data_IF_242660629660
#
_entry.id   IF_242660629660
#
_cell.length_a   1.000
_cell.length_b   1.000
_cell.length_c   1.000
_cell.angle_alpha   90.00
_cell.angle_beta   90.00
_cell.angle_gamma   90.00
#
_symmetry.space_group_name_H-M   'P 1'
#
loop_
_entity.id
_entity.type
_entity.pdbx_description
1 polymer ?
#
# COMPACT_ATOMS: atom_id res chain seq x y z
N UNK A 1 2.83 18.19 -38.34
CA UNK A 1 0.94 18.59 -38.23
C UNK A 1 -0.06 16.96 -38.53
N UNK A 2 0.59 16.56 -37.24
CA UNK A 2 0.02 14.98 -37.20
C UNK A 2 -1.86 15.01 -36.86
N UNK A 3 -1.92 14.09 -38.05
CA UNK A 3 -4.06 14.07 -38.17
C UNK A 3 -4.06 13.21 -37.03
N UNK A 4 -5.65 13.99 -37.05
CA UNK A 4 -6.43 13.39 -36.34
C UNK A 4 -6.98 11.48 -36.26
N UNK A 5 -7.18 11.51 -37.68
CA UNK A 5 -6.95 10.01 -38.46
C UNK A 5 -6.30 8.79 -37.71
N UNK A 6 -5.21 9.01 -36.71
CA UNK A 6 -4.37 7.90 -36.18
C UNK A 6 -4.86 7.86 -34.34
N UNK A 7 -5.95 8.62 -34.37
CA UNK A 7 -6.29 8.45 -33.03
C UNK A 7 -7.56 7.78 -33.00
N UNK A 8 -8.29 7.74 -34.38
CA UNK A 8 -9.50 7.54 -34.60
C UNK A 8 -9.46 5.87 -34.91
N UNK A 9 -8.14 5.20 -35.65
CA UNK A 9 -7.93 4.19 -35.43
C UNK A 9 -7.83 3.14 -34.61
N UNK A 10 -6.99 3.38 -33.64
CA UNK A 10 -6.77 2.81 -32.52
C UNK A 10 -7.86 2.48 -31.27
N UNK A 11 -9.19 3.28 -31.41
CA UNK A 11 -10.06 3.03 -30.85
C UNK A 11 -11.16 2.48 -31.15
N UNK A 12 -10.89 1.91 -32.30
CA UNK A 12 -12.64 1.19 -33.37
C UNK A 12 -12.41 0.07 -32.53
N UNK A 13 -11.67 -0.88 -32.05
CA UNK A 13 -12.09 -2.18 -31.13
C UNK A 13 -12.69 -2.22 -29.79
N UNK A 14 -12.11 -0.61 -29.29
CA UNK A 14 -12.91 -0.60 -27.77
C UNK A 14 -14.41 -0.10 -28.05
N UNK A 15 -14.90 0.27 -28.79
CA UNK A 15 -16.56 0.84 -29.25
C UNK A 15 -17.40 -0.50 -29.15
N UNK A 16 -17.02 -1.36 -29.61
CA UNK A 16 -17.80 -3.10 -29.36
C UNK A 16 -18.65 -3.23 -28.53
N UNK A 17 -17.54 -2.46 -27.19
CA UNK A 17 -18.29 -3.74 -25.73
C UNK A 17 -18.68 -2.08 -25.08
N UNK A 18 -18.38 -1.16 -25.50
CA UNK A 18 -19.86 0.63 -24.85
C UNK A 18 -20.82 0.37 -24.88
N UNK A 19 -21.79 0.10 -23.67
CA UNK A 19 -22.99 0.67 -23.42
C UNK A 19 -23.65 1.74 -23.95
N UNK A 20 -24.84 2.23 -24.21
CA UNK A 20 -25.33 4.00 -24.70
C UNK A 20 -24.88 4.98 -23.23
N UNK A 21 -24.41 4.21 -22.41
CA UNK A 21 -24.01 5.12 -21.07
C UNK A 21 -23.16 5.23 -20.66
N UNK A 22 -21.91 4.99 -21.55
CA UNK A 22 -20.29 5.11 -22.05
C UNK A 22 -19.81 4.12 -20.96
N UNK A 23 -20.41 2.81 -20.55
CA UNK A 23 -19.94 1.96 -19.54
C UNK A 23 -19.30 0.45 -20.36
N UNK A 24 -18.31 0.15 -19.92
CA UNK A 24 -17.62 -1.26 -20.87
C UNK A 24 -18.42 -2.31 -19.89
N UNK A 25 -18.89 -3.66 -20.61
CA UNK A 25 -19.70 -4.70 -20.25
C UNK A 25 -18.21 -5.54 -20.60
N UNK A 26 -18.01 -6.35 -19.20
CA UNK A 26 -16.77 -7.12 -18.84
C UNK A 26 -17.20 -8.89 -18.58
N UNK A 27 -17.53 -9.33 -19.65
CA UNK A 27 -18.18 -10.79 -19.46
C UNK A 27 -16.65 -11.72 -19.19
N UNK A 28 -16.06 -12.42 -17.93
CA UNK A 28 -15.25 -13.22 -17.83
C UNK A 28 -14.65 -14.21 -18.26
N UNK A 29 -16.13 -14.89 -19.53
CA UNK A 29 -15.72 -16.15 -19.59
C UNK A 29 -15.20 -16.00 -20.85
N UNK A 30 -14.51 -15.17 -21.61
CA UNK A 30 -13.59 -14.87 -22.55
C UNK A 30 -12.27 -14.10 -21.89
N UNK A 31 -11.17 -14.99 -21.87
CA UNK A 31 -9.80 -13.86 -21.46
C UNK A 31 -9.44 -12.95 -22.03
N UNK A 32 -9.25 -11.83 -22.52
CA UNK A 32 -8.52 -11.27 -23.25
C UNK A 32 -7.38 -10.59 -22.83
N UNK A 33 -5.94 -11.06 -23.03
CA UNK A 33 -4.85 -10.47 -22.42
C UNK A 33 -4.38 -8.83 -22.29
N UNK A 34 -4.48 -8.59 -20.99
CA UNK A 34 -4.37 -7.39 -21.08
C UNK A 34 -3.71 -6.01 -22.22
N UNK A 35 -3.00 -7.00 -22.70
CA UNK A 35 -1.97 -6.65 -24.11
C UNK A 35 -3.13 -6.01 -25.06
N UNK A 36 -4.22 -6.50 -25.08
CA UNK A 36 -5.48 -6.09 -26.10
C UNK A 36 -5.58 -4.58 -25.90
N UNK A 37 -5.63 -3.67 -24.51
CA UNK A 37 -5.81 -2.72 -24.04
C UNK A 37 -4.98 -1.45 -24.21
N UNK A 38 -3.40 -2.26 -24.71
CA UNK A 38 -2.41 -1.11 -24.60
C UNK A 38 -2.06 -1.01 -26.06
N UNK A 39 -2.22 0.11 -26.31
CA UNK A 39 -1.79 0.55 -27.61
C UNK A 39 0.09 0.71 -27.84
N UNK A 40 0.30 -0.21 -29.06
CA UNK A 40 1.51 -0.59 -29.37
C UNK A 40 2.69 1.48 -29.01
N UNK A 41 4.11 1.50 -28.61
CA UNK A 41 5.07 2.41 -28.38
C UNK A 41 5.42 2.99 -29.62
N UNK A 42 5.18 4.48 -29.88
CA UNK A 42 5.13 4.94 -31.14
C UNK A 42 6.27 4.83 -31.63
N UNK A 43 6.58 4.73 -32.83
CA UNK A 43 7.97 4.46 -33.84
C UNK A 43 9.01 5.50 -33.62
N UNK A 44 9.91 5.05 -32.57
CA UNK A 44 11.74 5.56 -32.62
C UNK A 44 11.79 6.54 -33.49
N UNK A 45 11.76 7.67 -33.69
CA UNK A 45 12.88 8.69 -34.05
C UNK A 45 14.08 8.66 -34.54
N UNK A 46 14.63 7.69 -35.76
CA UNK A 46 16.28 7.53 -35.27
C UNK A 46 16.98 8.69 -35.43
N UNK A 47 16.39 9.62 -35.41
CA UNK A 47 17.12 10.90 -35.48
C UNK A 47 18.69 11.49 -34.65
N UNK A 48 17.97 11.00 -33.74
CA UNK A 48 19.33 11.54 -32.56
C UNK A 48 20.54 10.97 -32.85
N UNK A 49 21.84 11.54 -33.15
CA UNK A 49 22.83 10.73 -33.69
C UNK A 49 23.39 10.38 -32.42
N UNK A 50 24.19 9.04 -32.66
CA UNK A 50 24.96 8.15 -31.37
C UNK A 50 25.89 9.46 -30.77
N UNK A 51 25.70 9.58 -30.26
CA UNK A 51 26.68 10.56 -29.18
C UNK A 51 28.32 9.39 -28.76
N UNK A 52 29.50 9.32 -29.17
CA UNK A 52 30.47 8.44 -29.03
C UNK A 52 30.42 8.48 -27.58
N UNK A 53 31.42 7.23 -27.00
CA UNK A 53 31.51 6.24 -25.41
C UNK A 53 32.46 7.63 -24.97
N UNK A 54 32.15 9.29 -24.23
CA UNK A 54 32.74 9.79 -23.67
C UNK A 54 32.92 9.30 -21.96
N UNK A 55 34.03 8.70 -21.42
CA UNK A 55 34.11 8.78 -20.45
C UNK A 55 33.24 8.63 -19.03
N UNK A 56 33.95 7.77 -18.20
CA UNK A 56 33.29 7.22 -16.95
C UNK A 56 32.86 8.49 -16.27
N UNK A 57 31.31 8.72 -16.48
CA UNK A 57 30.45 9.84 -15.34
C UNK A 57 30.38 9.69 -14.12
N UNK A 58 30.89 9.90 -12.58
CA UNK A 58 30.61 9.78 -11.18
C UNK A 58 29.07 9.73 -11.41
N UNK A 59 28.50 8.79 -11.39
CA UNK A 59 26.83 8.86 -11.04
C UNK A 59 27.13 9.74 -9.94
N UNK A 60 27.17 10.98 -9.05
CA UNK A 60 26.75 11.49 -8.48
C UNK A 60 25.26 11.32 -8.34
N UNK A 61 24.50 10.56 -7.78
CA UNK A 61 23.14 10.28 -7.85
C UNK A 61 22.41 11.96 -7.39
N UNK A 62 21.45 12.30 -8.56
CA UNK A 62 21.21 13.61 -8.74
C UNK A 62 19.97 13.72 -7.47
N UNK A 63 20.07 13.86 -6.08
CA UNK A 63 19.28 14.22 -5.32
C UNK A 63 18.31 15.05 -5.73
N UNK A 64 17.58 14.69 -6.41
CA UNK A 64 16.17 15.36 -6.66
C UNK A 64 15.86 16.49 -6.06
N UNK A 65 16.03 17.63 -5.60
CA UNK A 65 16.01 18.54 -4.63
C UNK A 65 14.27 19.17 -4.95
N UNK A 66 13.47 18.22 -4.29
CA UNK A 66 11.96 18.67 -4.49
C UNK A 66 11.93 20.34 -4.00
N UNK A 67 11.57 20.58 -5.38
CA UNK A 67 11.60 22.42 -5.04
C UNK A 67 10.17 23.33 -3.72
N UNK A 68 9.40 22.25 -3.56
CA UNK A 68 8.36 23.06 -3.41
C UNK A 68 7.81 22.73 -1.71
N UNK A 69 9.04 22.40 -0.76
CA UNK A 69 8.56 22.05 0.47
C UNK A 69 9.82 22.95 1.20
N UNK A 70 10.05 23.43 1.24
CA UNK A 70 11.24 24.88 1.78
C UNK A 70 10.18 26.17 2.41
N UNK A 71 10.39 25.62 3.67
CA UNK A 71 9.83 26.91 4.24
C UNK A 71 8.08 27.17 4.74
N UNK A 72 7.56 26.22 3.85
CA UNK A 72 5.99 26.22 5.03
C UNK A 72 6.40 25.96 5.85
N UNK A 73 6.03 26.27 7.21
CA UNK A 73 5.40 25.59 8.97
C UNK A 73 4.49 25.15 8.80
N UNK A 74 3.92 24.01 8.31
CA UNK A 74 2.83 23.37 8.42
C UNK A 74 2.43 22.77 9.44
N UNK A 75 1.70 23.63 10.05
CA UNK A 75 0.84 23.48 11.43
C UNK A 75 -0.77 22.86 11.06
N UNK A 76 -1.28 21.29 11.59
CA UNK A 76 -1.97 20.88 11.07
C UNK A 76 -3.24 21.51 11.48
N UNK A 77 -4.48 21.70 11.13
CA UNK A 77 -5.68 22.11 11.83
C UNK A 77 -6.11 21.70 13.03
N UNK A 78 -5.71 20.63 12.91
CA UNK A 78 -6.19 19.84 14.51
C UNK A 78 -5.40 18.50 14.26
N UNK A 79 -4.97 18.09 15.70
CA UNK A 79 -4.49 16.67 16.09
C UNK A 79 -5.05 15.89 16.16
N UNK A 80 -4.49 14.77 15.15
CA UNK A 80 -5.54 13.72 14.96
C UNK A 80 -4.75 12.21 15.65
N UNK A 81 -5.74 11.16 16.45
CA UNK A 81 -5.10 10.16 16.45
C UNK A 81 -5.49 8.72 15.23
N UNK A 82 -3.80 8.90 14.50
CA UNK A 82 -3.25 8.26 13.39
C UNK A 82 -3.08 6.62 13.95
N UNK A 83 -3.41 5.59 13.30
CA UNK A 83 -3.23 4.48 13.21
C UNK A 83 -2.95 3.85 12.25
N UNK A 84 -0.91 3.11 12.13
CA UNK A 84 -0.13 2.66 11.30
C UNK A 84 -0.18 1.29 11.17
N UNK A 85 -0.43 0.89 10.66
CA UNK A 85 -0.93 -0.89 10.06
C UNK A 85 0.17 -1.40 9.00
N UNK A 86 0.94 -2.10 9.66
CA UNK A 86 2.10 -2.91 9.25
C UNK A 86 2.31 -4.43 9.60
N UNK A 87 2.29 -4.99 8.13
CA UNK A 87 2.51 -6.34 8.07
C UNK A 87 3.96 -6.68 6.88
N UNK A 88 4.81 -7.03 7.86
CA UNK A 88 6.35 -7.00 7.29
C UNK A 88 7.26 -7.28 8.17
N UNK A 89 8.80 -7.38 7.05
CA UNK A 89 10.28 -7.45 8.17
C UNK A 89 10.09 -5.76 8.93
N UNK A 90 11.26 -5.97 9.84
CA UNK A 90 11.72 -4.83 10.13
C UNK A 90 12.00 -3.67 8.96
N UNK A 91 12.23 -4.09 8.13
CA UNK A 91 12.56 -3.34 6.84
C UNK A 91 11.15 -2.15 6.41
N UNK A 92 10.16 -2.88 6.34
CA UNK A 92 8.47 -2.42 6.05
C UNK A 92 8.63 -1.65 7.51
N UNK A 93 9.00 -1.85 8.69
CA UNK A 93 8.21 -1.59 9.65
C UNK A 93 9.08 0.24 10.05
N UNK A 94 10.34 0.11 9.98
CA UNK A 94 11.63 0.90 9.84
C UNK A 94 10.84 2.33 9.81
N UNK A 95 10.46 2.63 7.99
CA UNK A 95 9.93 3.32 7.60
C UNK A 95 8.54 4.14 7.98
N UNK A 96 8.04 3.52 8.64
CA UNK A 96 6.71 3.87 9.43
C UNK A 96 7.35 4.61 11.21
N UNK A 97 8.28 3.91 11.56
CA UNK A 97 8.24 4.58 12.77
C UNK A 97 8.79 6.21 12.49
N UNK A 98 9.40 6.18 11.50
CA UNK A 98 10.13 7.38 11.16
C UNK A 98 8.98 8.17 10.88
N UNK A 99 8.13 8.00 10.09
CA UNK A 99 6.87 8.80 9.52
C UNK A 99 5.91 9.25 10.89
N UNK A 100 6.28 7.77 11.74
CA UNK A 100 5.37 8.69 12.84
C UNK A 100 5.85 9.47 13.74
N UNK A 101 7.19 9.49 14.52
CA UNK A 101 7.84 10.61 14.97
C UNK A 101 7.87 11.65 14.19
N UNK A 102 7.71 11.95 13.08
CA UNK A 102 7.34 13.14 12.17
C UNK A 102 5.97 13.49 12.60
N UNK A 103 4.58 12.75 12.43
CA UNK A 103 3.18 12.87 12.67
C UNK A 103 3.53 13.61 14.14
N UNK A 104 3.95 12.75 15.16
CA UNK A 104 4.13 13.42 16.22
C UNK A 104 4.62 14.82 16.84
N UNK A 105 5.64 14.93 16.24
CA UNK A 105 6.57 16.56 16.10
C UNK A 105 5.41 17.27 15.52
N UNK A 106 4.47 17.28 15.00
CA UNK A 106 3.29 17.93 14.28
C UNK A 106 2.28 17.67 15.18
N UNK A 107 2.35 17.33 16.35
CA UNK A 107 1.09 16.89 17.16
C UNK A 107 0.05 16.18 17.38
N UNK A 108 0.34 15.22 16.35
CA UNK A 108 -0.43 14.00 16.05
C UNK A 108 -0.70 12.68 17.15
N UNK A 109 -1.52 12.04 17.58
CA UNK A 109 -0.81 10.94 18.70
C UNK A 109 -0.99 10.02 17.61
N UNK A 110 0.19 9.35 17.69
CA UNK A 110 0.22 8.30 16.86
C UNK A 110 0.41 7.02 17.76
N UNK A 111 -0.04 5.83 16.86
CA UNK A 111 -0.27 4.12 16.87
C UNK A 111 0.69 3.13 15.99
N UNK A 112 1.27 2.42 16.02
CA UNK A 112 1.68 1.57 15.22
C UNK A 112 1.35 -0.12 15.91
N UNK A 113 0.55 -0.64 15.20
CA UNK A 113 -0.33 -1.73 15.21
C UNK A 113 0.98 -2.86 13.80
N UNK A 114 1.62 -3.72 14.35
CA UNK A 114 2.61 -4.73 14.01
C UNK A 114 2.40 -5.92 14.34
N UNK A 115 3.29 -6.86 14.19
CA UNK A 115 3.75 -8.15 15.14
C UNK A 115 4.35 -7.69 16.39
N UNK A 116 3.97 -8.73 17.31
CA UNK A 116 5.13 -8.58 18.66
C UNK A 116 6.52 -8.08 18.60
N UNK A 117 7.14 -8.85 17.82
CA UNK A 117 8.59 -9.18 17.91
C UNK A 117 9.10 -7.73 18.07
N UNK A 118 8.20 -6.64 17.37
CA UNK A 118 8.64 -5.00 16.97
C UNK A 118 8.14 -4.14 18.05
N UNK A 119 7.37 -4.78 19.01
CA UNK A 119 7.07 -4.14 20.19
C UNK A 119 8.04 -3.40 20.87
N UNK A 120 9.30 -3.25 21.31
CA UNK A 120 9.92 -2.80 21.90
C UNK A 120 10.69 -1.87 20.65
N UNK A 121 10.73 -2.27 19.37
CA UNK A 121 11.55 -1.39 18.41
C UNK A 121 10.45 -0.13 18.21
N UNK A 122 8.80 0.06 18.36
CA UNK A 122 8.05 0.44 18.34
C UNK A 122 8.69 1.92 19.81
N UNK A 123 8.38 0.67 20.39
CA UNK A 123 8.25 1.27 22.08
C UNK A 123 9.14 2.53 22.46
N UNK A 124 10.88 2.39 22.01
CA UNK A 124 11.90 2.76 22.00
C UNK A 124 11.90 3.97 21.25
N UNK A 125 11.05 4.04 20.15
CA UNK A 125 10.82 5.49 19.65
C UNK A 125 9.61 6.71 20.24
N UNK A 126 9.55 6.07 20.96
CA UNK A 126 8.04 6.61 21.52
C UNK A 126 7.06 6.61 21.54
N UNK A 127 6.60 5.88 20.32
CA UNK A 127 5.22 5.73 19.74
C UNK A 127 4.30 4.78 20.58
N UNK A 128 2.96 4.96 20.36
CA UNK A 128 2.33 3.62 20.75
C UNK A 128 1.93 2.50 20.20
N UNK A 129 2.14 1.53 20.46
CA UNK A 129 2.56 0.42 20.12
C UNK A 129 1.10 -0.59 20.60
N UNK A 130 0.28 -1.07 19.38
CA UNK A 130 -0.69 -1.87 19.30
C UNK A 130 0.12 -3.44 18.65
N UNK A 131 -0.26 -4.65 19.72
CA UNK A 131 0.19 -6.25 19.02
C UNK A 131 -1.01 -6.84 18.53
N UNK A 132 -0.75 -6.82 17.30
CA UNK A 132 -1.49 -7.43 16.05
C UNK A 132 -1.68 -9.45 16.15
N UNK A 133 -0.64 -9.96 16.83
CA UNK A 133 -0.34 -11.35 16.96
C UNK A 133 0.68 -11.71 15.40
N UNK A 134 0.61 -13.13 16.16
CA UNK A 134 1.81 -14.29 14.79
C UNK A 134 2.92 -13.34 14.79
N UNK A 135 3.75 -14.78 14.24
CA UNK A 135 5.04 -14.47 13.62
C UNK A 135 5.15 -13.62 12.42
N UNK A 136 5.76 -13.23 11.99
CA UNK A 136 6.17 -12.11 10.60
C UNK A 136 6.31 -13.69 9.92
N UNK A 137 6.95 -14.15 10.50
CA UNK A 137 7.69 -15.60 9.23
C UNK A 137 7.24 -16.69 8.97
N UNK A 138 5.89 -16.67 9.94
CA UNK A 138 4.37 -17.38 9.55
C UNK A 138 3.52 -16.78 8.30
N UNK A 139 3.44 -15.36 8.35
CA UNK A 139 2.79 -14.88 7.46
C UNK A 139 3.34 -14.79 6.14
N UNK A 140 4.57 -14.42 5.96
CA UNK A 140 5.87 -14.15 4.95
C UNK A 140 5.52 -15.43 4.12
N UNK A 141 5.84 -16.50 5.08
CA UNK A 141 5.90 -18.23 4.39
C UNK A 141 4.18 -18.36 4.03
N UNK A 142 3.02 -17.64 4.41
CA UNK A 142 2.40 -18.23 3.99
C UNK A 142 1.77 -16.92 2.80
N UNK A 143 2.17 -15.86 2.35
CA UNK A 143 2.51 -15.01 1.34
C UNK A 143 3.42 -15.52 -0.15
N UNK A 144 4.57 -15.69 0.39
CA UNK A 144 5.39 -16.43 -0.49
C UNK A 144 4.55 -17.79 -1.60
N UNK A 145 4.55 -18.69 -0.17
CA UNK A 145 3.20 -20.10 -0.94
C UNK A 145 2.06 -19.59 -1.36
N UNK A 146 1.30 -18.49 -1.33
CA UNK A 146 0.38 -18.28 -2.07
C UNK A 146 0.15 -16.72 -2.76
N UNK A 147 0.92 -16.68 -3.63
CA UNK A 147 1.08 -15.69 -4.38
C UNK A 147 0.37 -14.84 -5.06
N UNK A 148 -0.98 -15.63 -4.87
CA UNK A 148 -2.60 -14.80 -5.55
C UNK A 148 -3.09 -14.49 -3.79
N UNK A 149 -4.13 -12.85 -4.15
CA UNK A 149 -4.56 -12.35 -3.00
C UNK A 149 -5.70 -13.39 -2.65
N UNK A 150 -6.09 -14.49 -3.10
CA UNK A 150 -7.21 -15.70 -3.16
C UNK A 150 -5.93 -16.80 -2.75
N UNK A 151 -6.63 -17.44 -2.07
CA UNK A 151 -5.97 -19.00 -1.41
C UNK A 151 -7.00 -19.17 -2.79
N UNK A 152 -5.83 -20.13 -3.67
CA UNK A 152 -7.06 -20.96 -5.15
C UNK A 152 -7.56 -21.78 -4.17
N UNK A 153 -9.10 -22.44 -4.41
CA UNK A 153 -9.19 -24.17 -3.86
C UNK A 153 -8.47 -25.61 -4.43
N UNK A 154 -7.23 -24.78 -5.28
CA UNK A 154 -6.39 -26.15 -5.25
C UNK A 154 -4.92 -26.09 -4.24
N UNK A 155 -5.20 -24.93 -3.01
CA UNK A 155 -4.02 -24.97 -2.12
C UNK A 155 -4.24 -25.98 -1.05
N UNK A 156 -5.73 -26.51 -1.58
CA UNK A 156 -6.22 -28.00 -0.04
C UNK A 156 -5.04 -28.76 -0.02
N UNK A 157 -4.01 -28.56 0.95
CA UNK A 157 -3.44 -29.16 1.81
C UNK A 157 -3.93 -29.42 3.19
N UNK A 158 -4.62 -30.56 3.52
CA UNK A 158 -5.01 -30.47 4.76
C UNK A 158 -4.39 -30.68 5.71
N UNK A 159 -4.48 -29.37 6.77
CA UNK A 159 -3.86 -29.23 8.03
C UNK A 159 -3.48 -27.39 8.31
N UNK A 160 -2.39 -27.11 7.42
CA UNK A 160 -1.60 -25.91 7.65
C UNK A 160 -2.51 -24.51 6.67
N UNK A 161 -3.54 -24.92 6.58
CA UNK A 161 -4.78 -23.72 6.27
C UNK A 161 -5.72 -23.19 6.84
N UNK A 162 -5.94 -24.50 7.87
CA UNK A 162 -6.81 -24.17 9.05
C UNK A 162 -5.88 -23.07 10.08
N UNK A 163 -4.79 -23.77 10.43
CA UNK A 163 -4.02 -22.72 11.18
C UNK A 163 -4.27 -21.41 10.99
N UNK A 164 -3.64 -21.13 9.31
CA UNK A 164 -3.37 -19.99 9.02
C UNK A 164 -4.06 -19.22 8.84
N UNK A 165 -5.34 -19.64 8.48
CA UNK A 165 -6.36 -18.71 8.61
C UNK A 165 -7.05 -18.29 9.67
N UNK A 166 -6.62 -18.73 10.52
CA UNK A 166 -7.02 -18.46 12.07
C UNK A 166 -6.27 -17.39 12.33
N UNK A 167 -4.96 -17.60 12.07
CA UNK A 167 -3.82 -16.81 12.04
C UNK A 167 -4.04 -15.34 11.50
N UNK A 168 -4.74 -15.32 10.63
CA UNK A 168 -5.33 -14.48 9.55
C UNK A 168 -6.60 -13.73 10.35
N UNK A 169 -7.14 -13.99 10.60
CA UNK A 169 -8.30 -13.68 10.73
C UNK A 169 -8.15 -13.19 12.65
N UNK A 170 -7.42 -13.96 12.84
CA UNK A 170 -6.97 -13.41 14.44
C UNK A 170 -5.97 -11.62 14.40
N UNK A 171 -5.09 -11.85 13.39
CA UNK A 171 -4.66 -10.57 12.46
C UNK A 171 -5.48 -9.62 12.22
N UNK A 172 -7.14 -9.71 11.61
CA UNK A 172 -7.55 -9.09 10.84
C UNK A 172 -8.74 -8.51 12.03
N UNK A 173 -8.88 -8.87 13.09
CA UNK A 173 -9.70 -8.59 14.19
C UNK A 173 -8.62 -7.89 15.45
N UNK A 174 -7.42 -7.79 14.91
CA UNK A 174 -6.31 -6.96 15.99
C UNK A 174 -6.10 -5.49 15.25
N UNK A 175 -6.75 -6.19 13.84
CA UNK A 175 -6.61 -4.71 13.19
C UNK A 175 -7.64 -3.57 13.22
N UNK A 176 -8.96 -4.21 13.23
CA UNK A 176 -9.94 -3.47 13.93
C UNK A 176 -10.20 -3.19 15.40
N UNK A 177 -9.68 -4.08 16.06
CA UNK A 177 -9.20 -3.53 17.46
C UNK A 177 -8.16 -2.26 17.55
N UNK A 178 -7.10 -2.70 17.09
CA UNK A 178 -6.51 -1.64 16.89
C UNK A 178 -6.76 -0.42 16.89
N UNK A 179 -7.84 0.30 16.12
CA UNK A 179 -8.26 1.34 15.62
C UNK A 179 -9.19 1.74 17.07
N UNK A 180 -9.75 1.08 17.85
CA UNK A 180 -10.94 1.18 18.71
C UNK A 180 -10.79 0.94 19.69
N UNK A 181 -9.82 -0.04 20.38
CA UNK A 181 -9.61 -0.24 21.78
C UNK A 181 -9.05 0.86 22.58
N UNK A 182 -8.47 0.84 24.01
CA UNK A 182 -7.81 1.92 23.96
C UNK A 182 -5.65 1.32 24.22
N UNK A 183 -5.11 2.18 24.20
CA UNK A 183 -3.98 1.35 24.56
C UNK A 183 -3.59 0.48 25.68
N UNK A 184 -2.92 -0.77 25.21
CA UNK A 184 -2.98 -1.94 25.93
C UNK A 184 -1.94 -1.22 27.00
N UNK A 185 -0.64 -0.86 27.31
CA UNK A 185 0.03 -0.58 28.32
C UNK A 185 -0.43 0.96 29.21
N UNK A 186 -1.02 1.70 28.24
CA UNK A 186 -1.76 3.13 29.23
C UNK A 186 -3.19 3.02 29.80
N UNK A 187 -3.87 2.03 28.69
CA UNK A 187 -5.48 2.42 29.00
C UNK A 187 -5.91 3.60 28.55
N UNK A 188 -5.16 4.58 28.01
CA UNK A 188 -5.64 5.65 27.77
C UNK A 188 -6.33 5.55 26.36
N UNK A 189 -7.73 5.89 26.21
CA UNK A 189 -8.97 5.43 24.72
C UNK A 189 -8.31 6.11 23.87
N UNK A 190 -8.37 5.64 22.40
CA UNK A 190 -8.16 5.78 20.98
C UNK A 190 -9.22 5.08 20.34
N UNK A 191 -9.52 5.82 19.59
CA UNK A 191 -9.90 6.18 18.52
C UNK A 191 -9.61 6.72 17.08
N UNK A 192 -9.45 5.82 15.95
CA UNK A 192 -8.33 6.22 14.96
C UNK A 192 -9.58 7.71 14.21
N UNK A 193 -8.40 8.39 13.40
CA UNK A 193 -9.46 9.24 12.69
C UNK A 193 -8.64 9.29 11.53
N UNK A 194 -7.78 8.47 11.14
CA UNK A 194 -6.83 8.45 9.87
C UNK A 194 -6.17 7.12 10.01
N UNK A 195 -5.99 5.99 9.06
CA UNK A 195 -5.40 4.55 8.42
C UNK A 195 -4.29 5.00 7.73
N UNK A 196 -2.92 4.61 8.31
CA UNK A 196 -1.74 4.71 7.38
C UNK A 196 -1.46 3.26 7.52
N UNK A 197 -1.57 2.47 6.21
CA UNK A 197 -0.87 1.19 6.12
C UNK A 197 -0.26 0.71 4.74
N UNK A 198 0.49 -0.61 5.08
CA UNK A 198 0.40 -1.28 4.00
C UNK A 198 0.04 -2.64 3.32
N UNK A 199 0.14 -2.32 2.04
CA UNK A 199 -0.82 -3.37 1.30
C UNK A 199 -0.89 -4.66 1.70
N UNK A 200 -0.03 -4.79 2.43
CA UNK A 200 0.01 -6.54 2.69
C UNK A 200 -0.74 -6.92 4.42
N UNK A 201 -1.03 -5.50 4.96
CA UNK A 201 -1.79 -5.63 6.08
C UNK A 201 -3.31 -5.77 5.59
N UNK A 202 -4.09 -5.76 4.11
CA UNK A 202 -5.37 -6.21 3.87
C UNK A 202 -6.37 -5.41 4.26
N UNK A 203 -6.61 -5.61 5.85
CA UNK A 203 -7.84 -5.29 6.39
C UNK A 203 -8.15 -3.44 6.49
N UNK A 204 -7.04 -2.84 5.54
CA UNK A 204 -7.11 -1.60 6.04
C UNK A 204 -8.27 -0.56 5.23
N UNK A 205 -8.20 -1.36 4.25
CA UNK A 205 -9.60 -1.18 3.13
C UNK A 205 -11.02 -0.65 3.64
N UNK A 206 -11.05 -1.75 4.63
CA UNK A 206 -12.35 -2.44 4.96
C UNK A 206 -12.70 -1.38 6.26
N UNK A 207 -11.56 -1.81 6.96
CA UNK A 207 -11.52 -0.92 8.26
C UNK A 207 -11.63 0.76 8.00
N UNK A 208 -10.97 1.17 7.29
CA UNK A 208 -11.55 2.93 6.98
C UNK A 208 -12.82 3.06 6.20
N UNK A 209 -13.14 2.02 5.35
CA UNK A 209 -14.50 1.95 4.71
C UNK A 209 -15.70 1.92 6.37
N UNK A 210 -15.68 0.87 7.01
CA UNK A 210 -16.82 0.80 8.27
C UNK A 210 -15.97 2.12 9.21
N UNK A 211 -15.10 2.81 9.76
CA UNK A 211 -14.99 4.03 10.30
C UNK A 211 -15.56 5.46 9.57
N UNK A 212 -15.43 5.35 8.32
CA UNK A 212 -15.63 6.52 7.50
C UNK A 212 -14.50 6.94 7.86
N UNK A 213 -12.84 7.00 7.91
CA UNK A 213 -12.10 8.22 7.63
C UNK A 213 -11.15 7.25 6.79
N UNK A 214 -10.43 8.85 6.14
CA UNK A 214 -9.08 8.58 5.44
C UNK A 214 -8.51 7.53 5.46
N UNK A 215 -7.81 6.83 4.58
CA UNK A 215 -6.50 5.43 4.41
C UNK A 215 -5.68 6.43 3.49
N UNK A 216 -4.17 6.13 3.93
CA UNK A 216 -3.57 6.18 3.44
C UNK A 216 -2.38 5.11 2.68
#
# INVERSE_FOLDING_TARGET
>A
MLSWDFLVQGIRPLINHLTEDGRVNITFDAAPSFDTYVPPPPPVDTAFPHAEPEASVEITKPRVRRPHLRNVTFSPPCALNIVVQIVGSRGDVQPFIALGNELQAHGHRVRIATHDVFGDFVRKSKLEFFPVGGDPSDLMAYMVKNPGLMPSLSSLQAGDIGRKRVMVEEMLDKFWRSCVEPDPDSKVPFIAEAIIANPPSFAHIHLAQAMGIPLI
#
